data_IF_454928589282
#
_entry.id   IF_454928589282
#
_cell.length_a   1.000
_cell.length_b   1.000
_cell.length_c   1.000
_cell.angle_alpha   90.00
_cell.angle_beta   90.00
_cell.angle_gamma   90.00
#
_symmetry.space_group_name_H-M   'P 1'
#
loop_
_entity.id
_entity.type
_entity.pdbx_description
1 polymer ?
#
# COMPACT_ATOMS: atom_id res chain seq x y z
N UNK A 1 -0.29 29.46 -26.09
CA UNK A 1 0.24 29.06 -24.79
C UNK A 1 -0.60 29.43 -23.88
N UNK A 2 -1.38 27.75 -23.67
CA UNK A 2 -1.75 26.71 -22.42
C UNK A 2 -1.15 26.52 -21.48
N UNK A 3 -1.16 27.92 -20.63
CA UNK A 3 -0.14 26.85 -19.38
C UNK A 3 -1.06 26.35 -18.73
N UNK A 4 -0.90 24.74 -18.80
CA UNK A 4 -1.70 24.00 -17.79
C UNK A 4 -1.70 24.19 -16.22
N UNK A 5 -2.48 25.48 -16.06
CA UNK A 5 -2.36 25.21 -14.05
C UNK A 5 -2.12 24.69 -13.40
N UNK A 6 -0.79 24.16 -12.92
CA UNK A 6 -0.78 22.97 -11.75
C UNK A 6 -1.47 23.17 -10.65
N UNK A 7 -2.21 22.32 -9.90
CA UNK A 7 -2.24 22.09 -8.82
C UNK A 7 -1.59 22.89 -8.03
N UNK A 8 -1.99 24.17 -7.20
CA UNK A 8 -1.51 24.47 -6.09
C UNK A 8 -0.97 24.21 -5.07
N UNK A 9 -0.13 23.99 -4.01
CA UNK A 9 -0.20 23.47 -2.71
C UNK A 9 -1.34 23.30 -1.62
N UNK A 10 -2.42 24.49 -1.47
CA UNK A 10 -3.19 24.33 -0.95
C UNK A 10 -4.58 23.65 -1.28
N UNK A 11 -4.61 23.47 -2.65
CA UNK A 11 -5.40 22.79 -3.46
C UNK A 11 -5.68 21.15 -2.85
N UNK A 12 -3.66 21.06 -3.22
CA UNK A 12 -3.91 19.31 -3.02
C UNK A 12 -3.86 18.99 -1.83
N UNK A 13 -3.66 19.93 -0.62
CA UNK A 13 -3.47 19.43 0.94
C UNK A 13 -4.70 19.48 1.05
N UNK A 14 -5.60 20.75 0.43
CA UNK A 14 -7.52 20.24 1.13
C UNK A 14 -7.70 19.12 0.12
N UNK A 15 -7.71 19.05 -0.93
CA UNK A 15 -8.22 17.38 -1.76
C UNK A 15 -7.69 16.21 -0.67
N UNK A 16 -6.06 15.85 -0.43
CA UNK A 16 -5.81 15.51 0.83
C UNK A 16 -6.67 14.74 2.34
N UNK A 17 -6.80 16.34 2.26
CA UNK A 17 -7.23 16.13 4.10
C UNK A 17 -8.93 15.67 3.65
N UNK A 18 -9.61 15.72 2.82
CA UNK A 18 -10.90 15.03 2.40
C UNK A 18 -11.45 14.21 2.19
N UNK A 19 -10.03 13.36 2.01
CA UNK A 19 -9.72 11.60 1.90
C UNK A 19 -9.80 11.38 3.11
N UNK A 20 -9.35 11.49 4.12
CA UNK A 20 -8.94 11.03 5.23
C UNK A 20 -9.80 10.95 6.69
N UNK A 21 -10.25 9.73 7.50
CA UNK A 21 -10.20 10.07 8.42
C UNK A 21 -10.47 10.74 9.14
N UNK A 22 -11.49 11.14 10.43
CA UNK A 22 -11.32 12.25 10.95
C UNK A 22 -10.21 12.36 12.19
N UNK A 23 -9.40 11.05 12.39
CA UNK A 23 -8.56 10.55 13.53
C UNK A 23 -7.05 11.18 12.56
N UNK A 24 -7.47 11.05 11.33
CA UNK A 24 -5.83 10.93 10.81
C UNK A 24 -5.93 12.82 10.48
N UNK A 25 -7.16 13.42 10.12
CA UNK A 25 -7.08 14.07 9.80
C UNK A 25 -6.61 15.50 10.88
N UNK A 26 -6.87 15.19 12.32
CA UNK A 26 -6.81 15.64 13.52
C UNK A 26 -5.58 15.42 13.47
N UNK A 27 -4.82 14.75 13.43
CA UNK A 27 -3.16 14.34 13.80
C UNK A 27 -2.36 15.32 12.88
N UNK A 28 -2.89 15.53 11.59
CA UNK A 28 -2.47 16.21 10.52
C UNK A 28 -2.33 17.91 10.82
N UNK A 29 -3.49 17.90 11.49
CA UNK A 29 -3.70 19.32 12.20
C UNK A 29 -2.54 19.79 12.95
N UNK A 30 -2.38 18.98 14.06
CA UNK A 30 -1.04 18.97 15.04
C UNK A 30 0.20 19.10 14.16
N UNK A 31 0.34 18.85 13.21
CA UNK A 31 1.90 19.07 12.42
C UNK A 31 2.07 20.41 12.26
N UNK A 32 3.29 21.05 12.60
CA UNK A 32 3.77 22.23 12.19
C UNK A 32 3.01 23.03 11.30
N UNK A 33 2.86 24.36 10.91
CA UNK A 33 2.44 24.96 9.96
C UNK A 33 3.16 24.98 8.77
N UNK A 34 4.45 25.00 8.75
CA UNK A 34 5.09 24.64 7.40
C UNK A 34 4.88 23.55 6.98
N UNK A 35 4.98 22.72 7.40
CA UNK A 35 4.56 21.02 7.07
C UNK A 35 3.19 21.27 6.61
N UNK A 36 2.26 21.77 7.09
CA UNK A 36 0.98 21.74 6.54
C UNK A 36 0.45 22.71 5.24
N UNK A 37 1.15 23.50 4.90
CA UNK A 37 0.86 24.56 3.85
C UNK A 37 1.87 24.48 2.51
N UNK A 38 2.75 23.12 2.84
CA UNK A 38 3.72 22.72 1.81
C UNK A 38 3.38 20.91 1.39
N UNK A 39 2.77 21.26 0.12
CA UNK A 39 2.16 19.87 -0.41
C UNK A 39 4.03 18.64 -0.13
N UNK A 40 4.94 19.33 -0.18
CA UNK A 40 6.37 18.32 -0.34
C UNK A 40 6.89 17.55 0.83
N UNK A 41 6.52 18.87 2.04
CA UNK A 41 6.81 18.31 3.23
C UNK A 41 5.63 17.68 3.80
N UNK A 42 4.12 18.15 3.76
CA UNK A 42 3.17 16.96 4.17
C UNK A 42 3.52 15.26 3.53
N UNK A 43 3.86 15.32 2.25
CA UNK A 43 4.19 14.15 1.46
C UNK A 43 5.19 13.32 1.98
N UNK A 44 6.24 14.37 2.36
CA UNK A 44 7.66 13.48 3.42
C UNK A 44 7.76 12.51 4.93
N UNK A 45 6.64 13.51 5.38
CA UNK A 45 6.09 12.85 6.54
C UNK A 45 5.27 12.07 6.05
N UNK A 46 4.25 12.43 5.93
CA UNK A 46 3.22 10.97 5.09
C UNK A 46 3.93 9.45 4.87
N UNK A 47 5.27 9.66 4.16
CA UNK A 47 6.10 8.49 3.70
C UNK A 47 6.85 7.84 4.59
N UNK A 48 7.40 8.65 5.67
CA UNK A 48 7.90 8.65 6.79
C UNK A 48 7.23 7.74 7.61
N UNK A 49 5.84 7.71 7.91
CA UNK A 49 5.26 7.23 8.83
C UNK A 49 4.46 6.36 8.54
N UNK A 50 3.63 6.38 7.19
CA UNK A 50 2.67 5.35 6.74
C UNK A 50 3.46 4.75 5.10
N UNK A 51 4.42 4.90 4.81
CA UNK A 51 4.91 4.47 3.57
C UNK A 51 5.98 3.61 4.44
N UNK A 52 6.73 3.50 5.33
CA UNK A 52 7.99 3.02 6.14
C UNK A 52 6.91 1.10 6.13
N UNK A 53 6.94 0.64 5.83
CA UNK A 53 6.64 -0.65 5.98
C UNK A 53 7.37 -1.60 7.37
N UNK A 54 6.51 -2.01 8.33
CA UNK A 54 7.00 -2.30 9.45
C UNK A 54 7.55 -4.02 9.35
N UNK A 55 6.87 -4.20 8.03
CA UNK A 55 7.17 -5.65 7.38
C UNK A 55 7.99 -5.67 6.43
N UNK A 56 8.35 -6.21 6.10
CA UNK A 56 9.56 -7.34 5.35
C UNK A 56 8.93 -7.52 4.24
N UNK A 57 9.03 -7.78 3.02
CA UNK A 57 8.39 -8.51 1.40
C UNK A 57 8.69 -9.44 1.35
N UNK A 58 9.35 -10.13 1.84
CA UNK A 58 9.75 -11.72 2.33
C UNK A 58 8.08 -11.83 3.53
N UNK A 59 8.45 -11.57 4.28
CA UNK A 59 7.57 -11.72 5.66
C UNK A 59 5.50 -11.48 4.69
N UNK A 60 5.60 -10.33 3.81
CA UNK A 60 4.17 -9.48 4.01
C UNK A 60 3.89 -10.95 2.77
N UNK A 61 4.79 -11.77 1.50
CA UNK A 61 4.38 -12.73 0.92
C UNK A 61 4.33 -14.13 1.77
N UNK A 62 5.04 -14.10 3.19
CA UNK A 62 4.81 -15.81 3.68
C UNK A 62 3.58 -15.73 5.07
N UNK A 63 3.16 -14.56 4.97
CA UNK A 63 2.23 -14.19 5.99
C UNK A 63 0.60 -13.39 5.09
N UNK A 64 0.55 -13.69 3.85
CA UNK A 64 -0.44 -12.73 3.26
C UNK A 64 -1.63 -13.84 3.52
N UNK A 65 -2.54 -13.46 3.88
CA UNK A 65 -4.10 -13.98 3.67
C UNK A 65 -5.07 -13.24 3.15
N UNK A 66 -5.93 -13.91 2.41
CA UNK A 66 -7.13 -13.59 1.85
C UNK A 66 -8.36 -12.65 2.62
N UNK A 67 -8.73 -11.58 2.35
CA UNK A 67 -9.48 -10.71 2.80
C UNK A 67 -10.65 -11.13 3.03
N UNK A 68 -11.58 -11.34 4.25
CA UNK A 68 -13.08 -11.74 3.59
C UNK A 68 -14.01 -11.79 2.45
N UNK A 69 -13.61 -10.20 2.41
CA UNK A 69 -14.87 -10.07 1.01
C UNK A 69 -13.69 -9.67 -0.48
N UNK A 70 -12.39 -10.37 -0.50
CA UNK A 70 -12.14 -10.10 -1.75
C UNK A 70 -12.19 -12.13 -2.67
N UNK A 71 -12.23 -11.63 -4.21
CA UNK A 71 -12.56 -12.72 -4.58
C UNK A 71 -10.80 -13.19 -4.06
N UNK A 72 -11.20 -14.63 -4.69
CA UNK A 72 -9.71 -15.49 -4.79
C UNK A 72 -8.90 -15.33 -5.61
N UNK A 73 -9.12 -15.02 -6.77
CA UNK A 73 -8.46 -14.61 -8.30
C UNK A 73 -7.74 -13.49 -7.47
N UNK A 74 -8.24 -12.25 -7.02
CA UNK A 74 -7.66 -10.95 -6.69
C UNK A 74 -6.47 -11.06 -5.67
N UNK A 75 -6.88 -12.31 -4.52
CA UNK A 75 -5.76 -12.58 -3.78
C UNK A 75 -4.74 -12.93 -4.48
N UNK A 76 -4.88 -13.76 -5.42
CA UNK A 76 -4.07 -14.65 -6.25
C UNK A 76 -2.94 -14.03 -7.10
N UNK A 77 -3.44 -12.72 -7.82
CA UNK A 77 -2.81 -11.27 -8.18
C UNK A 77 -2.13 -11.22 -7.08
N UNK A 78 -2.51 -10.67 -5.89
CA UNK A 78 -1.88 -10.17 -4.87
C UNK A 78 -0.65 -10.87 -4.23
N UNK A 79 -1.15 -12.15 -3.89
CA UNK A 79 0.46 -13.07 -3.72
C UNK A 79 1.28 -13.21 -4.58
N UNK A 80 1.01 -12.94 -5.65
CA UNK A 80 1.89 -13.18 -7.04
C UNK A 80 2.83 -11.73 -6.85
N UNK A 81 1.73 -10.56 -6.74
CA UNK A 81 2.67 -9.51 -6.34
C UNK A 81 3.86 -9.77 -5.35
N UNK A 82 3.28 -9.94 -4.23
CA UNK A 82 4.18 -10.14 -3.08
C UNK A 82 5.22 -10.75 -2.75
N UNK A 83 4.68 -12.13 -3.93
CA UNK A 83 6.08 -12.85 -4.31
C UNK A 83 7.30 -12.20 -5.39
N UNK A 84 6.99 -11.45 -6.44
CA UNK A 84 7.73 -10.86 -7.14
C UNK A 84 8.42 -9.91 -6.02
N UNK A 85 7.97 -9.34 -4.80
CA UNK A 85 8.74 -8.14 -3.96
C UNK A 85 9.32 -8.59 -3.25
N UNK A 86 9.32 -10.04 -2.93
CA UNK A 86 9.85 -11.07 -2.57
C UNK A 86 11.23 -11.91 -2.95
N UNK A 87 11.58 -11.63 -4.43
CA UNK A 87 12.20 -12.72 -4.70
C UNK A 87 11.43 -13.91 -4.85
N UNK A 88 10.59 -14.07 -4.44
CA UNK A 88 10.45 -15.37 -4.53
C UNK A 88 10.44 -15.92 -6.33
N UNK A 89 11.27 -16.95 -6.49
CA UNK A 89 10.89 -17.19 -8.16
C UNK A 89 10.42 -18.27 -8.29
N UNK A 90 9.04 -18.09 -8.26
CA UNK A 90 7.97 -19.45 -8.48
C UNK A 90 7.72 -19.89 -10.03
N UNK A 91 7.74 -18.94 -10.50
CA UNK A 91 7.66 -19.30 -12.00
C UNK A 91 8.77 -20.22 -12.19
N UNK A 92 10.71 -20.14 -11.73
CA UNK A 92 11.75 -21.25 -12.40
C UNK A 92 11.41 -22.71 -12.26
N UNK A 93 10.38 -23.20 -11.12
CA UNK A 93 10.33 -24.98 -11.41
C UNK A 93 8.94 -24.77 -11.07
N UNK A 94 8.42 -26.19 -11.43
CA UNK A 94 7.23 -26.95 -11.36
C UNK A 94 7.35 -26.92 -9.55
N UNK A 95 8.41 -27.51 -8.61
CA UNK A 95 7.86 -27.55 -7.24
C UNK A 95 7.62 -26.35 -6.41
N UNK A 96 8.59 -24.92 -7.12
CA UNK A 96 8.36 -23.61 -6.71
C UNK A 96 6.90 -23.21 -6.93
N UNK A 97 6.66 -23.44 -8.20
CA UNK A 97 5.49 -23.61 -8.40
C UNK A 97 3.84 -24.00 -7.54
N UNK A 98 4.16 -25.37 -7.63
CA UNK A 98 3.39 -25.91 -6.56
C UNK A 98 3.42 -25.50 -4.74
N UNK A 99 4.50 -25.20 -4.08
CA UNK A 99 4.64 -24.19 -3.07
C UNK A 99 3.88 -23.36 -3.05
N UNK A 100 3.90 -22.70 -4.03
CA UNK A 100 3.35 -21.54 -4.10
C UNK A 100 1.55 -21.49 -3.96
N UNK A 101 1.49 -22.32 -5.20
CA UNK A 101 -0.12 -22.72 -5.03
C UNK A 101 -0.52 -23.42 -3.70
N UNK A 102 -0.01 -24.26 -3.00
CA UNK A 102 -0.26 -24.59 -1.58
C UNK A 102 -0.59 -23.41 -1.01
N UNK A 103 0.51 -22.90 -0.90
CA UNK A 103 0.03 -21.67 -0.10
C UNK A 103 -0.69 -20.23 -0.48
N UNK A 104 -0.94 -20.25 -1.66
CA UNK A 104 -2.58 -19.49 -2.24
C UNK A 104 -3.34 -20.90 -1.48
N UNK A 105 -3.86 -21.36 -1.62
CA UNK A 105 -4.42 -22.73 -1.32
C UNK A 105 -4.89 -22.75 0.20
N UNK A 106 -3.67 -22.24 1.82
CA UNK A 106 -3.94 -22.21 2.69
C UNK A 106 -4.16 -21.30 3.19
N UNK A 107 -4.08 -19.75 3.00
CA UNK A 107 -3.97 -18.46 2.92
C UNK A 107 -5.71 -18.68 2.20
N UNK A 108 -6.47 -18.61 1.62
CA UNK A 108 -8.09 -18.66 1.26
C UNK A 108 -8.62 -18.36 2.52
N UNK A 109 -9.47 -17.84 2.51
CA UNK A 109 -10.10 -17.69 3.70
C UNK A 109 -11.39 -18.69 4.26
N UNK A 110 -11.54 -19.57 4.34
CA UNK A 110 -12.77 -20.54 4.67
C UNK A 110 -13.77 -19.72 4.35
N UNK A 111 -14.06 -19.87 2.87
CA UNK A 111 -15.42 -19.13 2.77
C UNK A 111 -16.99 -19.26 3.58
#
# INVERSE_FOLDING_TARGET
>A
MTIQAGWTDKMKIYEFKTKLSPATRNRLDQLRRRVRTDCGRLAREFKREYCKSRVSDSEKYYTMKQYKAEAALAFLYHLNLAAERADVKFRKSERRCEQHIKRFIKNLTDM
#
